data_IF_397871697216
#
_entry.id   IF_397871697216
#
_cell.length_a   1.000
_cell.length_b   1.000
_cell.length_c   1.000
_cell.angle_alpha   90.00
_cell.angle_beta   90.00
_cell.angle_gamma   90.00
#
_symmetry.space_group_name_H-M   'P 1'
#
loop_
_entity.id
_entity.type
_entity.pdbx_description
1 polymer ?
#
# COMPACT_ATOMS: atom_id res chain seq x y z
N UNK A 1 29.47 -8.20 -9.36
CA UNK A 1 29.23 -7.00 -8.85
C UNK A 1 27.81 -7.12 -7.85
N UNK A 2 28.02 -6.74 -6.90
CA UNK A 2 26.57 -6.90 -6.44
C UNK A 2 25.81 -5.70 -6.46
N UNK A 3 24.40 -5.65 -7.41
CA UNK A 3 23.84 -4.60 -7.52
C UNK A 3 22.74 -4.48 -6.40
N UNK A 4 22.92 -3.77 -5.57
CA UNK A 4 22.01 -3.15 -4.68
C UNK A 4 20.98 -2.39 -5.10
N UNK A 5 19.87 -2.88 -5.41
CA UNK A 5 18.29 -2.24 -6.20
C UNK A 5 17.63 -2.05 -4.85
N UNK A 6 17.18 -0.72 -4.96
CA UNK A 6 15.64 -0.64 -4.13
C UNK A 6 14.43 -0.40 -4.80
N UNK A 7 13.63 -0.65 -4.49
CA UNK A 7 12.26 -0.73 -5.13
C UNK A 7 11.54 0.84 -5.23
N UNK A 8 10.53 0.80 -5.99
CA UNK A 8 9.10 1.72 -6.02
C UNK A 8 8.04 1.18 -5.87
N UNK A 9 7.08 1.77 -5.72
CA UNK A 9 5.63 1.18 -5.48
C UNK A 9 4.71 2.15 -6.94
N UNK A 10 4.94 2.88 -7.04
CA UNK A 10 4.08 3.16 -8.42
C UNK A 10 4.23 4.89 -8.76
N UNK A 11 5.07 4.92 -10.24
CA UNK A 11 5.61 6.10 -10.69
C UNK A 11 4.33 6.95 -11.53
N UNK A 12 4.06 8.09 -11.52
CA UNK A 12 3.07 9.06 -12.34
C UNK A 12 1.38 8.52 -12.42
N UNK A 13 0.30 9.59 -11.82
CA UNK A 13 -1.14 9.22 -12.18
C UNK A 13 -0.97 10.96 -11.47
N UNK A 14 -1.52 11.30 -12.96
CA UNK A 14 -2.32 12.67 -13.02
C UNK A 14 -4.06 12.09 -13.32
N UNK A 15 -4.11 12.36 -12.16
CA UNK A 15 -5.75 12.06 -12.36
C UNK A 15 -6.63 13.37 -13.06
N UNK A 16 -6.20 14.06 -14.58
CA UNK A 16 -6.45 15.11 -15.17
C UNK A 16 -6.43 14.74 -16.63
N UNK A 17 -6.51 13.62 -17.44
CA UNK A 17 -6.59 13.53 -18.70
C UNK A 17 -6.99 12.20 -19.04
N UNK A 18 -7.35 11.03 -18.37
CA UNK A 18 -7.84 9.91 -18.95
C UNK A 18 -9.43 9.65 -18.95
N UNK A 19 -9.78 10.16 -18.23
CA UNK A 19 -11.54 10.73 -18.09
C UNK A 19 -11.91 10.99 -18.76
N UNK A 20 -11.32 12.43 -19.64
CA UNK A 20 -12.58 13.16 -20.58
C UNK A 20 -12.56 12.67 -21.74
N UNK A 21 -11.87 11.93 -22.63
CA UNK A 21 -12.57 11.07 -23.32
C UNK A 21 -13.44 10.45 -23.59
N UNK A 22 -13.45 9.05 -22.35
CA UNK A 22 -14.83 8.19 -22.01
C UNK A 22 -15.68 8.75 -21.40
N UNK A 23 -15.21 9.80 -20.24
CA UNK A 23 -16.39 10.67 -19.46
C UNK A 23 -17.09 11.46 -20.63
N UNK A 24 -16.53 12.15 -21.75
CA UNK A 24 -17.33 12.83 -22.81
C UNK A 24 -18.29 12.23 -23.56
N UNK A 25 -17.43 10.82 -23.94
CA UNK A 25 -18.12 9.71 -24.68
C UNK A 25 -19.51 9.46 -24.00
N UNK A 26 -19.45 9.39 -22.63
CA UNK A 26 -20.51 9.09 -21.32
C UNK A 26 -21.28 9.93 -21.36
N UNK A 27 -21.02 11.66 -21.41
CA UNK A 27 -21.52 12.97 -21.17
C UNK A 27 -22.74 12.70 -22.37
N UNK A 28 -22.14 12.62 -23.45
CA UNK A 28 -23.16 12.69 -24.68
C UNK A 28 -24.36 11.06 -24.43
N UNK A 29 -24.32 10.52 -23.39
CA UNK A 29 -24.78 8.98 -23.62
C UNK A 29 -25.48 8.94 -21.97
N UNK A 30 -25.72 9.90 -21.36
CA UNK A 30 -26.10 10.01 -19.78
C UNK A 30 -27.72 9.71 -19.43
N UNK A 31 -28.43 8.94 -20.49
CA UNK A 31 -29.86 8.86 -20.47
C UNK A 31 -30.09 7.47 -20.63
N UNK A 32 -28.90 6.72 -20.62
CA UNK A 32 -29.66 4.80 -20.44
C UNK A 32 -28.60 4.47 -20.27
N UNK A 33 -28.10 4.04 -18.78
CA UNK A 33 -26.79 3.56 -17.97
C UNK A 33 -27.97 2.54 -17.01
N UNK A 34 -28.73 1.55 -17.40
CA UNK A 34 -29.30 0.55 -17.05
C UNK A 34 -28.87 -0.15 -15.51
N UNK A 35 -29.47 -0.20 -14.52
CA UNK A 35 -29.09 -1.16 -13.23
C UNK A 35 -28.31 -2.55 -13.52
N UNK A 36 -28.59 -3.27 -15.20
CA UNK A 36 -27.56 -4.59 -15.10
C UNK A 36 -26.57 -4.41 -15.81
N UNK A 37 -26.54 -2.97 -16.46
CA UNK A 37 -24.83 -2.79 -16.76
C UNK A 37 -23.44 -2.33 -15.78
N UNK A 38 -24.46 -1.63 -14.30
CA UNK A 38 -23.24 -1.59 -13.53
C UNK A 38 -23.37 -3.34 -12.24
N UNK A 39 -24.15 -3.73 -12.72
CA UNK A 39 -24.13 -5.08 -11.89
C UNK A 39 -22.98 -5.87 -12.67
N UNK A 40 -23.16 -5.64 -13.77
CA UNK A 40 -22.08 -6.83 -14.71
C UNK A 40 -20.62 -6.69 -14.77
N UNK A 41 -20.55 -5.44 -14.64
CA UNK A 41 -19.24 -4.28 -14.26
C UNK A 41 -18.99 -4.70 -12.85
N UNK A 42 -19.39 -4.57 -12.15
CA UNK A 42 -19.12 -5.36 -10.79
C UNK A 42 -18.41 -6.83 -10.41
N UNK A 43 -19.51 -7.68 -11.46
CA UNK A 43 -19.53 -8.89 -11.16
C UNK A 43 -17.66 -9.30 -12.20
N UNK A 44 -17.81 -8.81 -13.25
CA UNK A 44 -16.59 -8.84 -13.56
C UNK A 44 -15.17 -8.09 -13.05
N UNK A 45 -15.39 -7.20 -12.30
CA UNK A 45 -14.05 -7.35 -11.11
C UNK A 45 -14.30 -8.14 -10.43
N UNK A 46 -15.17 -8.70 -10.06
CA UNK A 46 -14.93 -9.51 -8.92
C UNK A 46 -14.54 -11.28 -9.44
N UNK A 47 -14.79 -11.17 -10.64
CA UNK A 47 -13.88 -12.29 -11.46
C UNK A 47 -12.88 -11.92 -11.28
N UNK A 48 -12.47 -10.92 -11.84
CA UNK A 48 -10.52 -10.14 -12.31
C UNK A 48 -10.00 -9.95 -10.63
N UNK A 49 -10.51 -9.85 -9.99
CA UNK A 49 -9.70 -9.61 -8.23
C UNK A 49 -9.80 -11.06 -7.88
N UNK A 50 -10.82 -11.89 -8.19
CA UNK A 50 -10.89 -12.97 -7.88
C UNK A 50 -9.19 -14.37 -8.59
N UNK A 51 -9.23 -13.68 -9.60
CA UNK A 51 -8.20 -14.62 -10.12
C UNK A 51 -6.73 -13.95 -9.65
N UNK A 52 -6.71 -12.56 -9.48
CA UNK A 52 -5.40 -11.93 -9.02
C UNK A 52 -5.38 -12.38 -7.58
N UNK A 53 -5.94 -12.84 -6.78
CA UNK A 53 -5.74 -13.16 -5.19
C UNK A 53 -5.77 -15.22 -5.46
N UNK A 54 -6.26 -15.11 -6.21
CA UNK A 54 -6.08 -16.96 -6.91
C UNK A 54 -4.25 -16.66 -6.91
N UNK A 55 -3.80 -16.11 -7.74
CA UNK A 55 -2.36 -15.74 -8.23
C UNK A 55 -1.95 -15.39 -7.73
N UNK A 56 -1.99 -14.59 -6.51
CA UNK A 56 -1.33 -14.22 -5.25
C UNK A 56 -0.73 -15.37 -4.16
N UNK A 57 -2.19 -16.44 -4.20
CA UNK A 57 -1.96 -17.16 -3.18
C UNK A 57 -0.86 -18.41 -3.36
N UNK A 58 -1.62 -18.57 -5.08
CA UNK A 58 -0.66 -19.58 -6.08
C UNK A 58 1.37 -18.84 -6.08
N UNK A 59 1.37 -18.15 -5.72
CA UNK A 59 2.68 -17.74 -5.83
C UNK A 59 2.99 -17.02 -7.12
N UNK A 60 1.88 -16.83 -8.06
CA UNK A 60 2.52 -16.81 -9.73
C UNK A 60 1.91 -14.90 -10.03
N UNK A 61 1.79 -14.57 -8.77
CA UNK A 61 1.76 -12.66 -8.55
C UNK A 61 2.51 -12.21 -7.39
N UNK A 62 4.02 -11.90 -7.71
CA UNK A 62 4.23 -10.95 -6.15
C UNK A 62 3.73 -10.13 -5.40
N UNK A 63 2.58 -9.33 -6.06
CA UNK A 63 1.89 -8.19 -5.63
C UNK A 63 0.82 -7.81 -6.94
N UNK A 64 0.12 -7.48 -6.11
CA UNK A 64 -0.94 -6.24 -7.25
C UNK A 64 -1.93 -5.18 -6.38
N UNK A 65 -2.01 -4.39 -6.71
CA UNK A 65 -2.86 -3.27 -6.54
C UNK A 65 -4.15 -3.11 -6.68
N UNK A 66 -5.01 -2.28 -5.92
CA UNK A 66 -6.26 -1.95 -6.05
C UNK A 66 -6.60 -0.96 -5.71
N UNK A 67 -7.09 0.00 -6.87
CA UNK A 67 -7.03 1.47 -6.65
C UNK A 67 -7.80 2.29 -7.52
N UNK A 68 -8.29 2.64 -5.57
CA UNK A 68 -10.07 3.00 -5.49
C UNK A 68 -8.93 4.28 -5.55
N UNK A 69 -10.51 5.51 -5.48
CA UNK A 69 -10.38 7.11 -5.38
C UNK A 69 -10.20 7.24 -4.26
N UNK A 70 -10.18 7.11 -2.91
CA UNK A 70 -10.39 7.47 -1.58
C UNK A 70 -9.11 6.34 -1.00
N UNK A 71 -8.85 5.24 -1.38
CA UNK A 71 -7.54 4.20 -0.98
C UNK A 71 -6.80 3.52 -2.21
N UNK A 72 -5.80 3.31 -1.65
CA UNK A 72 -4.93 2.27 -2.65
C UNK A 72 -4.30 0.70 -1.55
N UNK A 73 -4.82 -0.12 -2.15
CA UNK A 73 -4.32 -1.37 -1.49
C UNK A 73 -3.35 -1.82 -2.27
N UNK A 74 -2.69 -2.53 -1.60
CA UNK A 74 -1.02 -3.45 -2.22
C UNK A 74 -1.36 -4.71 -1.37
N UNK A 75 -1.65 -5.99 -2.32
CA UNK A 75 -1.64 -7.37 -1.67
C UNK A 75 -0.01 -8.10 -1.94
N UNK A 76 0.32 -8.32 -1.49
CA UNK A 76 1.87 -9.12 -1.54
C UNK A 76 2.01 -10.54 -1.47
N UNK A 77 2.74 -11.16 -1.91
CA UNK A 77 2.65 -12.64 -1.32
C UNK A 77 3.54 -13.09 -0.55
N UNK A 78 3.26 -14.45 -0.10
CA UNK A 78 4.08 -14.74 0.89
C UNK A 78 5.72 -14.99 0.41
N UNK A 79 6.77 -14.48 1.36
CA UNK A 79 7.95 -14.43 0.55
C UNK A 79 8.48 -12.83 0.01
N UNK A 80 7.64 -11.77 -0.13
CA UNK A 80 8.20 -10.73 -0.26
C UNK A 80 8.21 -9.54 1.24
N UNK A 81 9.26 -8.68 0.55
CA UNK A 81 10.14 -7.73 1.95
C UNK A 81 10.41 -9.10 2.70
N UNK A 82 10.85 -10.07 2.88
CA UNK A 82 10.58 -10.57 3.75
C UNK A 82 10.02 -11.45 4.35
N UNK A 83 8.55 -10.74 4.40
CA UNK A 83 7.35 -10.97 4.95
C UNK A 83 6.95 -12.30 4.86
N UNK A 84 6.84 -13.18 6.15
CA UNK A 84 6.35 -14.58 6.17
C UNK A 84 4.96 -15.03 5.54
N UNK A 85 4.37 -14.09 5.61
CA UNK A 85 3.07 -14.61 5.16
C UNK A 85 2.50 -13.60 3.94
N UNK A 86 1.31 -14.04 3.17
CA UNK A 86 0.51 -13.20 2.73
C UNK A 86 0.17 -11.65 3.89
N UNK A 87 0.34 -10.80 2.51
CA UNK A 87 0.14 -9.52 3.47
C UNK A 87 -0.55 -7.99 2.97
N UNK A 88 -1.25 -7.41 3.27
CA UNK A 88 -2.17 -6.36 2.56
C UNK A 88 -1.67 -4.65 3.38
N UNK A 89 -1.16 -3.98 2.45
CA UNK A 89 -1.33 -2.08 2.94
C UNK A 89 -2.30 -1.47 2.48
N UNK A 90 -2.74 -0.80 3.27
CA UNK A 90 -3.95 -0.07 2.74
C UNK A 90 -3.27 1.24 3.32
N UNK A 91 -3.44 2.42 2.31
CA UNK A 91 -3.61 3.67 2.66
C UNK A 91 -4.40 4.64 1.49
N UNK A 92 -4.63 5.95 2.01
CA UNK A 92 -4.55 6.53 2.88
C UNK A 92 -6.21 5.83 3.79
N UNK A 93 -5.93 5.62 5.06
CA UNK A 93 -7.36 5.32 5.33
C UNK A 93 -8.32 6.12 6.21
N UNK A 94 -9.35 6.08 6.52
CA UNK A 94 -9.89 6.92 7.69
C UNK A 94 -10.60 6.29 8.37
N UNK A 95 -10.85 6.89 9.86
CA UNK A 95 -11.28 6.16 11.32
C UNK A 95 -12.65 5.23 10.75
N UNK A 96 -13.89 5.95 10.09
CA UNK A 96 -14.61 4.75 9.36
C UNK A 96 -14.67 3.56 8.74
N UNK A 97 -13.33 3.29 8.16
CA UNK A 97 -12.90 2.35 7.25
C UNK A 97 -12.66 1.51 8.28
N UNK A 98 -11.34 2.04 9.38
CA UNK A 98 -10.87 1.29 10.22
C UNK A 98 -11.81 0.29 11.07
N UNK A 99 -13.01 1.21 11.84
CA UNK A 99 -14.36 0.60 12.42
C UNK A 99 -15.03 -0.42 11.27
N UNK A 100 -15.10 -0.08 9.99
CA UNK A 100 -15.56 -1.42 9.23
C UNK A 100 -14.58 -2.68 9.39
N UNK A 101 -13.22 -2.49 9.03
CA UNK A 101 -12.77 -3.70 9.67
C UNK A 101 -13.05 -4.17 10.79
N UNK A 102 -12.69 -3.65 11.78
CA UNK A 102 -13.62 -4.42 13.39
C UNK A 102 -14.46 -4.58 13.40
N UNK A 103 -15.90 -4.19 12.79
CA UNK A 103 -17.09 -4.99 12.84
C UNK A 103 -17.56 -6.09 11.94
N UNK A 104 -16.20 -6.38 11.04
CA UNK A 104 -16.29 -7.83 10.06
C UNK A 104 -15.14 -8.50 10.84
N UNK A 105 -14.36 -8.14 11.85
CA UNK A 105 -13.61 -9.10 13.09
C UNK A 105 -12.35 -8.95 12.31
N UNK A 106 -11.52 -7.87 11.43
CA UNK A 106 -10.47 -8.23 10.40
C UNK A 106 -9.37 -7.50 11.39
N UNK A 107 -8.33 -8.45 11.32
CA UNK A 107 -7.28 -8.04 13.09
C UNK A 107 -6.37 -7.07 11.60
N UNK A 108 -5.77 -6.04 12.30
CA UNK A 108 -4.86 -5.29 11.30
C UNK A 108 -3.95 -3.97 12.52
N UNK A 109 -2.91 -4.07 12.12
CA UNK A 109 -2.03 -3.19 12.82
C UNK A 109 -1.64 -2.34 12.15
N UNK A 110 -1.39 -1.02 12.65
CA UNK A 110 -1.15 0.73 12.28
C UNK A 110 0.62 0.90 12.38
N UNK A 111 1.30 0.19 11.29
CA UNK A 111 3.08 0.39 11.93
C UNK A 111 3.09 2.27 11.59
N UNK A 112 2.48 2.97 11.05
CA UNK A 112 3.60 4.21 10.92
C UNK A 112 2.47 5.12 12.08
N UNK A 113 1.75 4.58 12.78
CA UNK A 113 1.29 5.49 13.66
C UNK A 113 2.26 5.57 15.02
N UNK A 114 2.63 7.19 15.06
CA UNK A 114 3.74 7.31 16.15
C UNK A 114 3.07 6.92 17.46
N UNK A 115 3.27 6.00 18.72
CA UNK A 115 2.83 6.11 19.60
C UNK A 115 3.26 7.98 20.66
N UNK A 116 1.88 8.15 21.25
CA UNK A 116 1.75 9.38 22.18
C UNK A 116 2.62 9.31 22.83
N UNK A 117 3.61 9.93 23.23
CA UNK A 117 3.96 10.20 24.78
C UNK A 117 3.24 10.40 25.56
N UNK A 118 2.87 9.83 26.57
CA UNK A 118 2.09 10.33 27.18
C UNK A 118 2.88 10.24 28.52
N UNK A 119 3.61 11.36 28.40
CA UNK A 119 4.58 11.65 30.04
C UNK A 119 4.26 12.87 29.70
N UNK A 120 3.24 13.52 30.55
CA UNK A 120 2.79 14.83 31.42
C UNK A 120 1.86 14.83 32.32
N UNK A 121 2.06 13.82 33.08
CA UNK A 121 1.66 14.59 34.52
C UNK A 121 0.97 13.56 35.42
N UNK A 122 1.46 12.80 35.90
CA UNK A 122 1.42 12.63 37.69
C UNK A 122 2.68 11.50 37.79
N UNK A 123 3.61 12.00 38.87
CA UNK A 123 4.42 11.12 39.73
C UNK A 123 3.84 10.34 40.48
N UNK A 124 3.72 9.30 40.23
CA UNK A 124 3.49 8.33 41.26
C UNK A 124 4.07 7.65 41.92
N UNK A 125 5.12 8.05 42.73
CA UNK A 125 6.17 6.74 43.15
C UNK A 125 5.62 5.46 43.59
N UNK A 126 6.18 4.82 43.04
CA UNK A 126 6.27 3.04 43.40
C UNK A 126 7.32 1.82 42.69
N UNK A 127 7.67 1.44 43.25
CA UNK A 127 9.06 0.99 42.49
C UNK A 127 8.93 -0.40 42.62
N UNK A 128 9.64 -1.00 40.95
CA UNK A 128 10.42 -1.93 40.64
C UNK A 128 9.65 -3.31 40.29
N UNK A 129 9.53 -3.38 38.93
CA UNK A 129 9.90 -4.83 38.81
C UNK A 129 10.17 -4.41 37.17
N UNK A 130 11.36 -4.91 36.43
CA UNK A 130 11.27 -5.14 35.07
C UNK A 130 10.89 -6.13 34.55
N UNK A 131 9.86 -6.29 33.35
CA UNK A 131 9.11 -7.40 32.59
C UNK A 131 8.90 -7.05 31.36
N UNK A 132 9.63 -7.75 30.15
CA UNK A 132 9.18 -7.16 28.99
C UNK A 132 8.13 -7.84 28.36
N UNK A 133 7.05 -6.25 28.28
CA UNK A 133 6.24 -6.62 27.37
C UNK A 133 6.31 -6.92 25.67
N UNK A 134 6.50 -7.73 25.11
CA UNK A 134 5.80 -8.14 23.65
C UNK A 134 4.79 -8.15 23.99
N UNK A 135 3.88 -7.25 23.54
CA UNK A 135 2.32 -7.53 23.38
C UNK A 135 2.16 -6.67 22.62
N UNK A 136 1.42 -6.42 21.66
CA UNK A 136 1.12 -5.05 20.70
C UNK A 136 -0.52 -5.02 20.90
N UNK A 137 -1.58 -5.56 22.26
CA UNK A 137 -2.30 -5.42 22.39
C UNK A 137 -3.38 -3.99 22.29
N UNK A 138 -4.02 -3.94 21.50
CA UNK A 138 -4.47 -2.68 21.15
C UNK A 138 -5.18 -2.20 22.47
N UNK A 139 -3.94 -0.71 22.93
CA UNK A 139 -4.37 0.17 23.74
C UNK A 139 -5.89 1.06 23.42
N UNK A 140 -7.06 0.09 23.82
CA UNK A 140 -8.39 0.55 24.00
C UNK A 140 -7.96 0.74 25.31
N UNK A 141 -7.48 1.93 25.75
CA UNK A 141 -8.14 3.14 26.61
C UNK A 141 -9.51 2.52 26.95
N UNK A 142 -9.64 1.11 28.05
CA UNK A 142 -11.11 1.10 28.40
C UNK A 142 -11.16 1.87 28.86
N UNK A 143 -12.39 2.74 29.11
CA UNK A 143 -13.12 3.50 29.44
C UNK A 143 -13.74 3.07 30.82
N UNK A 144 -13.25 3.64 31.92
CA UNK A 144 -13.46 2.90 33.07
C UNK A 144 -14.56 2.84 33.35
N UNK A 145 -15.17 1.61 33.79
CA UNK A 145 -16.15 0.47 33.60
C UNK A 145 -17.53 1.74 34.55
N UNK A 146 -18.52 1.99 33.86
CA UNK A 146 -19.57 2.37 34.80
C UNK A 146 -19.99 2.03 35.94
N UNK A 147 -20.19 0.82 36.35
CA UNK A 147 -20.09 -0.10 37.25
C UNK A 147 -18.89 0.48 38.51
N UNK A 148 -17.81 0.25 37.94
CA UNK A 148 -16.90 0.83 39.02
C UNK A 148 -16.71 2.45 39.44
N UNK A 149 -17.30 3.00 38.18
CA UNK A 149 -17.60 5.07 38.83
C UNK A 149 -18.82 5.22 39.66
N UNK A 150 -19.57 3.89 39.24
CA UNK A 150 -20.94 4.25 40.36
C UNK A 150 -20.46 4.04 41.67
N UNK A 151 -19.46 2.95 41.87
CA UNK A 151 -19.06 2.30 43.06
C UNK A 151 -18.75 3.39 44.09
N UNK A 152 -17.74 3.87 43.39
CA UNK A 152 -17.11 5.26 43.93
C UNK A 152 -17.59 6.47 44.10
N UNK A 153 -19.11 6.23 44.11
CA UNK A 153 -20.04 7.27 44.68
C UNK A 153 -20.21 8.32 43.21
N UNK A 154 -19.66 7.81 42.23
CA UNK A 154 -20.06 9.09 41.25
C UNK A 154 -21.37 9.48 40.84
N UNK A 155 -22.34 10.31 40.68
CA UNK A 155 -23.13 11.13 40.39
C UNK A 155 -23.78 10.06 38.74
N UNK A 156 -24.56 9.80 38.54
CA UNK A 156 -24.74 9.10 36.95
C UNK A 156 -25.06 9.97 36.01
N UNK A 157 -25.06 11.33 36.02
CA UNK A 157 -25.00 12.49 35.18
C UNK A 157 -23.43 13.31 35.00
N UNK A 158 -22.63 12.86 35.93
CA UNK A 158 -21.04 13.30 36.05
C UNK A 158 -20.53 11.72 35.36
N UNK A 159 -21.20 10.90 35.15
CA UNK A 159 -20.46 9.44 34.31
C UNK A 159 -21.13 9.92 32.98
N UNK A 160 -22.03 10.15 32.99
CA UNK A 160 -22.57 10.33 31.36
C UNK A 160 -21.55 11.76 30.86
N UNK A 161 -21.39 12.53 31.73
CA UNK A 161 -20.26 13.19 30.90
C UNK A 161 -19.06 13.19 30.81
N UNK A 162 -18.37 12.03 31.55
CA UNK A 162 -17.22 11.87 31.32
C UNK A 162 -16.92 10.96 30.47
N UNK A 163 -17.98 9.86 30.38
CA UNK A 163 -18.24 8.87 29.03
C UNK A 163 -18.32 10.01 27.68
N UNK A 164 -19.24 10.52 27.44
CA UNK A 164 -19.78 11.57 26.64
C UNK A 164 -17.57 12.52 26.34
N UNK A 165 -17.24 12.71 27.19
CA UNK A 165 -15.97 13.71 26.90
C UNK A 165 -14.98 12.63 26.15
N UNK A 166 -14.68 11.30 27.23
CA UNK A 166 -13.80 10.61 26.54
C UNK A 166 -14.13 9.67 25.11
N UNK A 167 -15.49 9.42 25.12
CA UNK A 167 -15.25 9.39 23.76
C UNK A 167 -15.40 10.55 22.47
N UNK A 168 -15.40 11.64 22.66
CA UNK A 168 -15.34 12.72 22.30
C UNK A 168 -13.46 12.97 21.85
N UNK A 169 -12.67 12.56 23.15
CA UNK A 169 -10.72 12.03 23.08
C UNK A 169 -10.83 11.80 22.25
N UNK A 170 -11.68 9.41 22.18
CA UNK A 170 -11.07 8.87 21.57
C UNK A 170 -10.93 9.39 20.16
N UNK A 171 -12.21 9.97 19.70
CA UNK A 171 -13.22 10.20 18.49
C UNK A 171 -12.03 11.26 17.75
N UNK A 172 -11.61 11.73 18.45
CA UNK A 172 -10.77 12.82 17.68
C UNK A 172 -9.22 12.57 17.57
N UNK A 173 -8.24 11.69 18.76
CA UNK A 173 -7.62 11.17 18.27
C UNK A 173 -7.38 9.91 17.22
N UNK A 174 -8.38 9.28 17.09
CA UNK A 174 -8.84 8.25 15.89
C UNK A 174 -8.69 9.09 14.65
N UNK A 175 -9.34 10.22 14.77
CA UNK A 175 -9.33 11.07 13.15
C UNK A 175 -8.23 11.88 13.33
N UNK A 176 -7.50 12.10 13.96
CA UNK A 176 -6.09 12.62 14.15
C UNK A 176 -5.24 12.06 13.04
N UNK A 177 -4.99 11.04 12.99
CA UNK A 177 -4.00 10.29 11.80
C UNK A 177 -4.52 9.94 9.98
N UNK A 178 -6.43 10.30 10.22
CA UNK A 178 -6.42 10.13 9.21
C UNK A 178 -6.13 10.48 8.12
N UNK A 179 -6.18 10.01 6.75
CA UNK A 179 -6.00 10.52 5.81
C UNK A 179 -4.04 10.89 5.31
N UNK A 180 -3.79 10.27 6.65
CA UNK A 180 -2.03 10.74 6.76
C UNK A 180 -1.56 9.50 6.31
N UNK A 181 -0.21 9.22 6.20
CA UNK A 181 0.64 7.86 6.26
C UNK A 181 0.36 7.69 7.27
N UNK A 182 0.56 7.81 8.66
CA UNK A 182 0.01 7.05 9.92
C UNK A 182 -1.07 6.04 10.05
N UNK A 183 -2.08 6.75 9.00
CA UNK A 183 -3.23 5.84 8.60
C UNK A 183 -3.09 4.85 8.02
N UNK A 184 -2.27 4.47 7.40
CA UNK A 184 -1.87 3.05 7.11
C UNK A 184 -2.12 1.50 7.91
N UNK A 185 -2.59 0.71 7.30
CA UNK A 185 -3.20 -0.03 7.83
C UNK A 185 -2.38 -1.68 6.92
N UNK A 186 -1.83 -2.38 8.25
CA UNK A 186 -0.94 -3.59 7.58
C UNK A 186 -2.24 -4.71 8.16
N UNK A 187 -2.16 -5.68 7.81
CA UNK A 187 -3.31 -6.78 7.24
C UNK A 187 -2.59 -8.20 7.28
N UNK A 188 -2.52 -9.29 7.64
CA UNK A 188 -1.33 -10.25 7.61
C UNK A 188 -1.94 -11.75 7.65
N UNK A 189 -1.46 -12.35 7.03
CA UNK A 189 -2.03 -14.08 7.08
C UNK A 189 -3.32 -14.05 6.76
N UNK A 190 -4.37 -14.95 8.03
CA UNK A 190 -5.44 -15.55 7.48
C UNK A 190 -6.33 -14.38 7.54
N UNK A 191 -6.23 -13.13 8.10
CA UNK A 191 -7.26 -12.03 7.86
C UNK A 191 -7.25 -11.61 6.52
N UNK A 192 -6.04 -11.41 5.47
CA UNK A 192 -6.14 -11.22 4.31
C UNK A 192 -7.00 -11.81 3.74
N UNK A 193 -7.34 -12.98 4.07
CA UNK A 193 -8.63 -13.42 3.48
C UNK A 193 -10.10 -13.13 3.85
N UNK A 194 -10.35 -12.58 4.99
CA UNK A 194 -11.89 -11.83 5.56
C UNK A 194 -11.79 -10.61 4.89
N UNK A 195 -10.19 -9.98 4.73
CA UNK A 195 -9.65 -8.58 3.60
C UNK A 195 -10.49 -8.82 2.76
N UNK A 196 -10.11 -9.50 1.60
CA UNK A 196 -10.79 -9.99 0.47
C UNK A 196 -12.02 -10.40 0.15
N UNK A 197 -12.60 -10.72 1.04
CA UNK A 197 -14.13 -11.26 1.15
C UNK A 197 -14.92 -9.55 1.58
N UNK A 198 -14.17 -8.71 2.45
CA UNK A 198 -15.05 -7.51 2.52
C UNK A 198 -14.62 -6.94 1.22
N UNK A 199 -13.36 -6.53 0.94
CA UNK A 199 -13.36 -5.69 -0.40
C UNK A 199 -14.25 -6.00 -1.83
N UNK A 200 -14.93 -6.89 -1.27
CA UNK A 200 -15.55 -7.91 -2.62
C UNK A 200 -17.33 -7.45 -2.47
N UNK A 201 -17.40 -7.34 -1.35
CA UNK A 201 -18.54 -6.84 -0.78
C UNK A 201 -18.65 -5.14 -0.45
N UNK A 202 -17.54 -4.63 -0.10
CA UNK A 202 -17.08 -3.09 0.29
C UNK A 202 -18.25 -1.91 -0.77
N UNK A 203 -18.85 -1.70 -0.86
CA UNK A 203 -19.69 -0.65 -1.47
C UNK A 203 -18.80 1.12 -1.32
N UNK A 204 -18.45 1.21 -0.48
CA UNK A 204 -17.09 2.24 -0.14
C UNK A 204 -15.92 1.95 -1.08
N UNK A 205 -15.95 0.97 -1.63
CA UNK A 205 -14.57 0.90 -2.49
C UNK A 205 -14.96 1.75 -3.98
N UNK A 206 -16.18 2.19 -4.05
CA UNK A 206 -16.75 2.55 -5.16
C UNK A 206 -16.96 4.22 -4.97
N UNK A 207 -16.84 5.22 -5.43
CA UNK A 207 -18.10 6.48 -5.60
C UNK A 207 -19.22 6.42 -5.76
N UNK A 208 -19.95 7.34 -5.17
CA UNK A 208 -21.63 7.01 -4.84
C UNK A 208 -21.76 8.01 -6.07
N UNK A 209 -20.62 9.16 -5.76
CA UNK A 209 -21.74 10.30 -6.61
C UNK A 209 -20.05 10.75 -7.75
N UNK A 210 -19.95 11.84 -8.37
CA UNK A 210 -18.98 12.30 -9.20
C UNK A 210 -19.32 11.29 -10.74
N UNK A 211 -18.06 11.54 -11.66
CA UNK A 211 -18.03 11.44 -12.98
C UNK A 211 -17.03 10.19 -12.72
N UNK A 212 -17.02 9.20 -11.22
CA UNK A 212 -16.85 8.09 -11.36
C UNK A 212 -17.65 7.10 -10.40
N UNK A 213 -19.01 7.67 -10.40
CA UNK A 213 -19.87 7.28 -9.33
C UNK A 213 -20.16 5.60 -9.98
N UNK A 214 -19.78 4.38 -9.54
CA UNK A 214 -20.17 3.15 -9.74
C UNK A 214 -19.20 2.77 -10.54
N UNK A 215 -18.18 3.31 -10.52
CA UNK A 215 -16.69 2.45 -11.49
C UNK A 215 -16.05 1.88 -10.09
N UNK A 216 -15.79 0.53 -10.41
CA UNK A 216 -14.72 -0.09 -9.60
C UNK A 216 -13.79 0.19 -9.41
N UNK A 217 -13.07 -0.20 -7.80
CA UNK A 217 -11.24 0.05 -8.19
C UNK A 217 -10.32 -0.59 -9.41
N UNK A 218 -9.27 0.33 -9.84
CA UNK A 218 -8.41 -0.42 -10.98
C UNK A 218 -7.96 -1.44 -10.21
N UNK A 219 -7.35 -2.84 -10.79
CA UNK A 219 -6.52 -3.53 -10.50
C UNK A 219 -5.16 -3.29 -11.68
N UNK A 220 -4.52 -3.61 -10.43
CA UNK A 220 -2.55 -3.67 -11.16
C UNK A 220 -1.94 -4.39 -11.02
N UNK A 221 -1.08 -5.24 -12.06
CA UNK A 221 -0.20 -6.48 -11.35
C UNK A 221 0.59 -6.60 -12.60
N UNK A 222 1.73 -6.79 -12.64
CA UNK A 222 2.83 -7.53 -12.86
C UNK A 222 3.07 -8.49 -13.69
N UNK A 223 1.49 -9.82 -13.58
CA UNK A 223 1.22 -10.67 -15.09
C UNK A 223 -0.07 -10.09 -14.93
N UNK A 224 -0.22 -11.40 -15.79
CA UNK A 224 -1.43 -11.13 -16.90
C UNK A 224 -2.40 -11.95 -15.51
N UNK A 225 -4.31 -11.72 -16.05
CA UNK A 225 -4.57 -12.41 -15.00
C UNK A 225 -6.36 -11.93 -15.67
N UNK A 226 -7.31 -12.76 -15.36
CA UNK A 226 -8.66 -12.39 -15.61
C UNK A 226 -9.16 -11.20 -16.09
N UNK A 227 -9.65 -10.61 -17.03
CA UNK A 227 -10.06 -9.35 -17.04
C UNK A 227 -8.70 -8.28 -17.39
N UNK A 228 -7.66 -8.65 -17.32
CA UNK A 228 -6.51 -8.34 -17.68
C UNK A 228 -6.15 -7.25 -19.10
N UNK A 229 -6.30 -5.99 -19.48
CA UNK A 229 -5.73 -5.11 -20.70
C UNK A 229 -4.24 -4.76 -20.55
N UNK A 230 -3.95 -4.77 -21.54
CA UNK A 230 -2.37 -4.51 -22.05
C UNK A 230 -2.37 -3.32 -22.90
N UNK A 231 -1.93 -1.91 -22.28
CA UNK A 231 -2.17 -0.42 -22.30
C UNK A 231 -0.79 0.29 -22.76
N UNK A 232 -0.11 0.52 -23.86
CA UNK A 232 0.82 0.92 -24.05
C UNK A 232 0.89 2.10 -23.44
N UNK A 233 2.31 2.44 -22.87
CA UNK A 233 2.83 4.33 -22.17
C UNK A 233 2.86 5.23 -22.76
N UNK A 234 2.27 5.81 -22.67
CA UNK A 234 2.80 7.51 -23.69
C UNK A 234 4.25 7.31 -23.43
N UNK A 235 4.71 7.37 -24.51
CA UNK A 235 6.25 7.40 -24.74
C UNK A 235 6.25 8.97 -25.61
N UNK A 236 7.59 10.06 -24.65
CA UNK A 236 7.87 10.91 -25.69
C UNK A 236 9.67 11.01 -25.47
N UNK A 237 10.17 11.23 -26.93
CA UNK A 237 11.56 10.74 -27.24
C UNK A 237 12.12 12.40 -27.63
N UNK A 238 13.08 12.84 -27.37
CA UNK A 238 13.77 13.99 -27.42
C UNK A 238 15.19 13.79 -27.61
N UNK A 239 15.76 14.13 -28.35
CA UNK A 239 17.33 14.60 -28.72
C UNK A 239 17.86 15.72 -28.67
N UNK A 240 18.93 15.83 -28.02
CA UNK A 240 19.61 17.22 -27.85
C UNK A 240 21.13 17.32 -28.46
N UNK A 241 21.64 18.18 -29.50
CA UNK A 241 22.91 18.09 -29.65
C UNK A 241 23.69 19.06 -28.78
N UNK A 242 24.60 19.32 -27.82
CA UNK A 242 25.31 20.18 -26.86
C UNK A 242 26.67 19.66 -27.08
N UNK A 243 27.43 20.64 -27.16
CA UNK A 243 28.88 20.29 -27.35
C UNK A 243 29.61 18.89 -27.83
N UNK A 244 29.35 19.00 -28.85
CA UNK A 244 29.46 17.67 -29.80
C UNK A 244 28.98 16.27 -29.47
N UNK A 245 28.19 15.78 -28.56
CA UNK A 245 27.51 15.15 -27.70
C UNK A 245 26.01 15.20 -28.26
N UNK A 246 25.62 13.86 -28.26
CA UNK A 246 24.14 13.85 -28.08
C UNK A 246 23.45 13.44 -26.95
N UNK A 247 22.61 14.21 -26.57
CA UNK A 247 21.83 13.46 -25.53
C UNK A 247 20.52 12.88 -25.76
N UNK A 248 20.33 11.79 -25.26
CA UNK A 248 18.98 11.24 -25.41
C UNK A 248 18.02 10.93 -24.28
N UNK A 249 16.49 12.30 -24.54
CA UNK A 249 15.58 12.00 -23.52
C UNK A 249 14.21 11.31 -23.60
N UNK A 250 14.13 10.11 -23.07
CA UNK A 250 12.94 9.35 -22.68
C UNK A 250 11.80 9.72 -21.65
N UNK A 251 10.82 10.43 -21.80
CA UNK A 251 9.57 10.59 -21.41
C UNK A 251 8.84 9.48 -21.25
N UNK A 252 8.74 8.81 -20.36
CA UNK A 252 7.40 7.47 -19.88
C UNK A 252 6.31 7.87 -19.03
N UNK A 253 4.96 8.02 -19.79
CA UNK A 253 3.80 8.64 -18.91
C UNK A 253 2.78 7.29 -18.88
N UNK A 254 2.67 7.16 -17.57
CA UNK A 254 1.20 6.05 -17.45
C UNK A 254 1.43 5.33 -16.02
N UNK A 255 0.56 4.37 -15.87
CA UNK A 255 0.54 3.15 -14.52
C UNK A 255 2.16 2.84 -14.79
N UNK A 256 3.63 3.15 -13.94
CA UNK A 256 4.73 2.21 -13.88
C UNK A 256 4.63 1.21 -12.66
N UNK A 257 4.70 0.10 -13.23
CA UNK A 257 4.98 -0.71 -11.51
C UNK A 257 6.81 -0.37 -11.04
N UNK A 258 6.97 -1.25 -9.83
CA UNK A 258 7.97 -1.13 -9.48
C UNK A 258 8.79 -1.66 -10.43
N UNK A 259 8.83 -3.27 -10.87
CA UNK A 259 9.47 -4.39 -11.41
C UNK A 259 9.35 -3.34 -12.75
N UNK A 260 8.87 -2.82 -13.37
CA UNK A 260 9.39 -2.15 -14.95
C UNK A 260 10.65 -1.25 -14.56
N UNK A 261 10.66 -0.43 -13.08
CA UNK A 261 12.21 0.47 -13.32
C UNK A 261 13.45 -0.57 -13.88
N UNK A 262 13.23 -1.67 -13.12
CA UNK A 262 14.54 -2.10 -13.24
C UNK A 262 14.66 -3.18 -14.94
N UNK A 263 13.73 -3.24 -15.33
CA UNK A 263 13.90 -3.87 -16.71
C UNK A 263 14.22 -2.58 -17.71
N UNK A 264 14.16 -1.39 -17.46
CA UNK A 264 14.55 -0.08 -18.02
C UNK A 264 16.00 0.05 -17.56
N UNK A 265 16.18 -0.03 -16.80
CA UNK A 265 17.76 0.52 -16.12
C UNK A 265 18.36 -0.92 -17.09
N UNK A 266 18.15 -2.34 -17.37
CA UNK A 266 18.59 -3.40 -17.81
C UNK A 266 18.57 -3.17 -18.95
N UNK A 267 18.00 -2.29 -19.52
CA UNK A 267 18.13 -2.10 -21.13
C UNK A 267 20.01 -1.04 -21.41
N UNK A 268 19.94 -0.42 -20.47
CA UNK A 268 21.22 0.15 -20.52
C UNK A 268 22.24 0.02 -20.84
N UNK A 269 23.31 -0.10 -21.97
CA UNK A 269 24.90 -0.57 -21.73
C UNK A 269 25.22 0.15 -20.57
N UNK A 270 26.06 -0.93 -20.38
CA UNK A 270 27.43 -0.43 -19.36
C UNK A 270 28.20 0.59 -19.64
N UNK A 271 28.66 0.85 -21.04
CA UNK A 271 28.86 1.91 -21.53
C UNK A 271 28.56 3.46 -21.72
N UNK A 272 27.21 4.00 -21.12
CA UNK A 272 26.50 5.05 -20.97
C UNK A 272 26.05 5.17 -19.86
N UNK A 273 26.47 7.02 -19.71
CA UNK A 273 25.50 7.83 -18.43
C UNK A 273 24.28 7.75 -18.56
N UNK A 274 23.39 7.29 -17.46
CA UNK A 274 22.49 7.34 -17.70
C UNK A 274 21.78 7.61 -16.17
N UNK A 275 20.65 8.74 -16.63
CA UNK A 275 20.02 9.70 -15.84
C UNK A 275 18.28 9.33 -15.31
N UNK A 276 17.26 8.95 -14.52
CA UNK A 276 16.14 8.73 -14.61
C UNK A 276 15.73 9.21 -13.24
N UNK A 277 14.25 10.04 -13.67
CA UNK A 277 13.86 11.17 -12.48
C UNK A 277 12.83 10.64 -12.34
N UNK A 278 11.87 10.10 -11.65
CA UNK A 278 10.66 10.13 -11.34
C UNK A 278 9.57 10.46 -10.52
N UNK A 279 8.41 10.56 -10.72
CA UNK A 279 7.31 11.00 -10.43
C UNK A 279 6.55 10.29 -9.16
N UNK A 280 6.40 9.68 -8.25
CA UNK A 280 5.90 8.59 -7.81
C UNK A 280 4.26 9.31 -7.10
N UNK A 281 3.56 8.00 -7.12
CA UNK A 281 2.11 8.17 -6.86
C UNK A 281 2.06 8.83 -5.20
N UNK A 282 1.55 10.05 -4.57
CA UNK A 282 1.58 10.07 -3.30
C UNK A 282 0.52 8.96 -2.01
N UNK A 283 -0.33 8.33 -2.49
CA UNK A 283 -1.10 7.61 -1.75
C UNK A 283 -0.20 6.12 -1.79
N UNK A 284 1.43 5.80 -2.66
CA UNK A 284 1.78 5.01 -2.57
C UNK A 284 3.36 4.59 -1.86
N UNK A 285 3.76 6.07 -1.63
CA UNK A 285 4.87 6.40 -0.65
C UNK A 285 4.73 5.58 0.59
N UNK A 286 3.64 5.30 1.76
CA UNK A 286 3.91 5.05 2.91
C UNK A 286 4.29 3.49 2.61
N UNK A 287 3.93 2.50 1.57
CA UNK A 287 4.23 1.42 1.82
C UNK A 287 5.70 0.99 1.72
N UNK A 288 6.44 1.64 0.92
CA UNK A 288 7.77 1.84 1.25
C UNK A 288 8.06 2.03 2.78
N UNK A 289 7.90 2.15 3.80
CA UNK A 289 8.08 2.61 5.11
C UNK A 289 7.76 1.74 5.57
N UNK A 290 7.36 0.52 5.55
CA UNK A 290 6.75 -0.63 6.59
C UNK A 290 7.96 -1.66 5.78
N UNK A 291 8.54 -2.29 6.96
CA UNK A 291 9.63 -3.04 7.20
C UNK A 291 9.04 -4.24 7.46
N UNK A 292 9.74 -5.68 7.19
CA UNK A 292 9.37 -6.26 8.22
C UNK A 292 9.81 -6.85 9.26
N UNK A 293 9.17 -6.92 10.24
CA UNK A 293 9.86 -7.05 12.03
C UNK A 293 10.62 -8.23 11.88
N UNK A 294 12.11 -7.69 12.53
CA UNK A 294 12.93 -9.09 12.97
C UNK A 294 12.89 -9.26 14.20
N UNK A 295 11.60 -8.93 14.90
CA UNK A 295 12.05 -9.41 15.99
C UNK A 295 11.90 -11.02 17.03
N UNK A 296 12.80 -11.85 15.98
CA UNK A 296 13.20 -12.90 16.30
C UNK A 296 14.59 -13.45 15.54
N UNK A 297 15.96 -13.09 16.38
CA UNK A 297 16.90 -13.47 15.69
C UNK A 297 17.49 -14.60 15.32
N UNK A 298 16.56 -15.73 15.60
CA UNK A 298 16.57 -17.00 14.85
C UNK A 298 15.27 -16.90 13.33
N UNK A 299 15.04 -15.52 13.54
CA UNK A 299 14.02 -15.48 12.08
C UNK A 299 14.20 -15.19 11.13
N UNK A 300 16.08 -14.75 11.61
CA UNK A 300 17.44 -14.01 10.47
C UNK A 300 17.17 -14.88 9.18
N UNK A 301 17.52 -16.09 9.69
CA UNK A 301 17.62 -16.79 8.61
C UNK A 301 16.54 -17.71 8.10
N UNK A 302 15.62 -17.35 7.83
CA UNK A 302 13.97 -17.72 7.16
C UNK A 302 15.20 -17.64 5.35
N UNK A 303 14.77 -18.74 4.84
CA UNK A 303 15.68 -18.73 3.76
C UNK A 303 15.13 -18.36 3.16
N UNK A 304 15.89 -17.02 2.37
CA UNK A 304 15.64 -16.59 1.32
C UNK A 304 15.64 -17.09 -0.30
N UNK A 305 16.24 -18.31 0.03
CA UNK A 305 16.26 -19.00 -1.24
C UNK A 305 15.04 -19.99 -1.51
N UNK A 306 14.38 -20.47 -0.57
CA UNK A 306 13.15 -21.33 -0.51
C UNK A 306 12.08 -19.68 -0.86
N UNK A 307 11.80 -18.71 -0.27
CA UNK A 307 10.98 -17.92 -0.99
C UNK A 307 11.45 -17.39 -2.46
N UNK A 308 12.22 -17.44 -2.90
CA UNK A 308 12.92 -16.91 -4.07
C UNK A 308 12.51 -18.60 -5.04
N UNK A 309 12.48 -19.53 -4.48
CA UNK A 309 12.12 -20.83 -5.35
C UNK A 309 10.19 -20.72 -5.47
N UNK A 310 10.34 -20.47 -4.23
CA UNK A 310 8.67 -20.58 -4.50
C UNK A 310 7.92 -19.30 -5.39
N UNK A 311 9.02 -18.48 -5.58
CA UNK A 311 8.19 -17.26 -6.19
C UNK A 311 8.95 -17.45 -7.57
N UNK A 312 9.79 -18.24 -8.21
CA UNK A 312 10.31 -18.30 -9.45
C UNK A 312 9.57 -17.75 -10.79
N UNK A 313 8.41 -18.40 -10.47
CA UNK A 313 7.36 -18.29 -11.49
C UNK A 313 6.06 -16.97 -11.39
N UNK A 314 6.59 -16.45 -10.59
CA UNK A 314 5.63 -15.50 -10.46
C UNK A 314 5.69 -13.78 -11.21
N UNK A 315 6.33 -14.24 -12.62
CA UNK A 315 6.80 -13.39 -13.51
C UNK A 315 7.81 -12.29 -13.63
N UNK A 316 8.48 -12.25 -12.62
CA UNK A 316 9.70 -11.52 -12.13
C UNK A 316 10.92 -12.26 -12.53
N UNK A 317 12.08 -11.65 -13.50
CA UNK A 317 13.36 -11.88 -13.42
C UNK A 317 13.56 -12.37 -12.03
N UNK A 318 14.68 -13.64 -11.91
CA UNK A 318 15.64 -14.00 -10.60
C UNK A 318 16.08 -12.77 -10.04
N UNK A 319 16.41 -12.22 -11.17
CA UNK A 319 17.20 -10.83 -10.58
C UNK A 319 16.78 -9.88 -10.05
N UNK A 320 15.74 -9.75 -10.08
CA UNK A 320 14.65 -8.61 -9.56
C UNK A 320 14.18 -9.67 -8.22
N UNK A 321 13.96 -11.09 -8.42
CA UNK A 321 12.97 -11.67 -7.50
C UNK A 321 13.83 -11.01 -6.22
N UNK A 322 15.37 -11.95 -6.06
CA UNK A 322 16.02 -12.13 -5.30
C UNK A 322 16.20 -10.33 -4.09
N UNK A 323 15.78 -9.91 -5.18
CA UNK A 323 15.69 -8.64 -4.32
C UNK A 323 14.36 -8.18 -3.56
N UNK A 324 13.29 -8.47 -4.38
CA UNK A 324 12.21 -8.50 -3.70
C UNK A 324 11.80 -9.43 -2.02
N UNK A 325 12.39 -10.23 -2.00
CA UNK A 325 12.43 -11.28 -1.06
C UNK A 325 13.19 -10.46 0.23
N UNK A 326 14.67 -9.71 -0.30
CA UNK A 326 15.39 -9.17 1.30
C UNK A 326 14.36 -8.64 2.11
N UNK A 327 14.66 -8.89 3.33
CA UNK A 327 14.06 -8.10 4.74
C UNK A 327 15.01 -6.65 4.69
N UNK A 328 15.69 -6.42 4.53
CA UNK A 328 16.50 -5.49 5.15
C UNK A 328 16.79 -4.35 4.10
N UNK A 329 15.97 -4.79 2.59
CA UNK A 329 16.24 -3.81 1.38
C UNK A 329 14.38 -3.36 1.31
N UNK A 330 14.09 -2.54 2.20
CA UNK A 330 12.57 -2.01 1.60
C UNK A 330 12.68 -1.01 0.29
N UNK A 331 11.53 -1.21 -0.31
CA UNK A 331 11.22 -0.41 -1.18
C UNK A 331 11.66 1.02 -0.73
N UNK A 332 12.31 1.79 -1.63
CA UNK A 332 12.83 2.86 -1.39
C UNK A 332 12.32 4.36 -2.14
N UNK A 333 11.49 5.00 -2.04
CA UNK A 333 11.33 6.55 -2.82
C UNK A 333 12.78 6.85 -3.67
N UNK A 334 12.47 6.81 -4.77
CA UNK A 334 14.19 7.49 -5.37
C UNK A 334 13.63 8.46 -6.10
N UNK A 335 14.10 10.02 -5.77
CA UNK A 335 13.56 10.95 -7.07
C UNK A 335 14.05 10.93 -8.06
N UNK A 336 15.46 10.72 -7.92
CA UNK A 336 16.30 11.20 -9.05
C UNK A 336 17.48 9.46 -9.03
N UNK A 337 17.73 8.62 -9.97
CA UNK A 337 18.45 8.15 -10.13
C UNK A 337 19.81 8.26 -11.24
N UNK A 338 21.12 8.04 -10.78
CA UNK A 338 22.07 8.71 -11.87
C UNK A 338 23.15 7.60 -11.96
N UNK A 339 23.28 7.03 -13.02
CA UNK A 339 24.28 5.98 -13.46
C UNK A 339 25.31 7.05 -13.84
N UNK A 340 27.11 6.66 -13.59
CA UNK A 340 28.24 7.40 -14.41
C UNK A 340 29.30 6.39 -14.90
N UNK A 341 29.07 6.14 -15.94
CA UNK A 341 30.08 5.49 -17.11
C UNK A 341 31.76 5.60 -16.54
N UNK A 342 31.90 6.82 -16.18
CA UNK A 342 33.11 7.28 -15.77
C UNK A 342 33.94 6.30 -14.66
N UNK A 343 33.02 6.23 -13.64
CA UNK A 343 33.14 5.96 -12.21
C UNK A 343 32.51 4.25 -11.84
N UNK A 344 32.14 3.79 -12.89
CA UNK A 344 30.52 3.18 -13.05
C UNK A 344 30.02 2.77 -11.91
N UNK A 345 29.61 3.67 -11.21
CA UNK A 345 29.02 4.07 -9.84
C UNK A 345 27.46 5.12 -10.19
N UNK A 346 26.39 4.20 -8.78
CA UNK A 346 25.34 4.78 -9.03
C UNK A 346 24.57 6.10 -7.64
N UNK A 347 24.09 6.91 -8.04
CA UNK A 347 24.29 7.89 -7.67
C UNK A 347 22.51 8.40 -7.18
N UNK A 348 22.13 8.58 -5.96
CA UNK A 348 20.49 8.64 -6.01
C UNK A 348 19.99 9.86 -4.71
N UNK A 349 19.07 10.53 -4.92
CA UNK A 349 18.50 11.24 -4.14
C UNK A 349 17.11 10.91 -3.94
#
# INVERSE_FOLDING_TARGET
MKLCYKFRHITEFKVSSVLPVLAAALTAMAFVISANFWEGFGDAWKDSLRSLFQLLRTKQCPYFYVCSNNFTVLFRAAGICGMADVHVLITPTTRGFRYMLKQEEIEFTMPLKKKRNSDQGYETLDSGVGESAGDSAFDEEESPDEQWLQSMGVNADDIKQINYTQAKIVHKTECEVDNSEQSLVLIEGVEVHSFYNFLINCKSATSTTGTLAGVPPTLLAPVAFNGATLKSLKIRESKIHVDNSDYHSLEIAGPILPNTIHNLFAINPPTHSMSGTFVSVPSTLPFSKVLGKSDNDDASKRNVIFDKENLSDCGLSSQILEQFCKSDVCVTNVECLKYSSDNKTYTWT
#
